data_IF_115290528466
#
_entry.id   IF_115290528466
#
_cell.length_a   1.000
_cell.length_b   1.000
_cell.length_c   1.000
_cell.angle_alpha   90.00
_cell.angle_beta   90.00
_cell.angle_gamma   90.00
#
_symmetry.space_group_name_H-M   'P 1'
#
loop_
_entity.id
_entity.type
_entity.pdbx_description
1 polymer ?
#
# COMPACT_ATOMS: atom_id res chain seq x y z
N UNK A 1 -22.47 19.58 10.91
CA UNK A 1 -22.00 18.60 11.29
C UNK A 1 -20.23 18.10 10.62
N UNK A 2 -19.86 17.26 11.59
CA UNK A 2 -17.81 17.04 11.08
C UNK A 2 -17.96 15.94 10.57
N UNK A 3 -17.63 15.86 9.21
CA UNK A 3 -17.21 14.07 9.07
C UNK A 3 -16.38 13.88 9.18
N UNK A 4 -16.55 12.59 9.89
CA UNK A 4 -15.24 11.44 10.40
C UNK A 4 -15.04 10.25 9.37
N UNK A 5 -15.59 10.43 8.40
CA UNK A 5 -15.18 9.38 7.38
C UNK A 5 -13.80 9.25 7.54
N UNK A 6 -13.65 7.71 7.47
CA UNK A 6 -12.16 7.38 7.45
C UNK A 6 -10.98 7.57 8.85
N UNK A 7 -12.05 8.18 9.93
CA UNK A 7 -11.31 8.71 10.97
C UNK A 7 -11.90 7.11 11.98
N UNK A 8 -10.10 6.81 12.80
CA UNK A 8 -10.53 5.78 13.68
C UNK A 8 -10.20 6.26 15.04
N UNK A 9 -10.85 5.73 15.95
CA UNK A 9 -9.98 5.99 17.19
C UNK A 9 -8.83 6.03 18.00
N UNK A 10 -8.42 4.93 17.58
CA UNK A 10 -6.89 4.35 17.58
C UNK A 10 -5.51 4.20 16.56
N UNK A 11 -5.98 4.78 15.91
CA UNK A 11 -5.07 4.83 14.21
C UNK A 11 -5.20 6.09 13.67
N UNK A 12 -5.84 6.44 14.32
CA UNK A 12 -6.63 8.00 13.54
C UNK A 12 -7.24 8.04 12.08
N UNK A 13 -6.68 9.12 11.18
CA UNK A 13 -7.47 9.15 9.97
C UNK A 13 -6.73 7.88 8.99
N UNK A 14 -7.76 7.66 8.10
CA UNK A 14 -7.15 6.13 7.60
C UNK A 14 -7.85 6.26 6.22
N UNK A 15 -7.22 5.35 5.06
CA UNK A 15 -7.71 4.78 3.42
C UNK A 15 -7.66 3.84 3.54
N UNK A 16 -8.44 2.83 2.65
CA UNK A 16 -8.52 1.75 1.94
C UNK A 16 -8.71 1.56 0.84
N UNK A 17 -7.90 1.14 -0.11
CA UNK A 17 -8.52 0.59 -1.80
C UNK A 17 -8.53 -0.69 -2.00
N UNK A 18 -9.15 -0.87 -2.53
CA UNK A 18 -8.97 -2.52 -3.28
C UNK A 18 -8.98 -2.25 -5.11
N UNK A 19 -8.60 -3.36 -5.31
CA UNK A 19 -8.41 -3.79 -6.93
C UNK A 19 -8.24 -5.02 -7.46
N UNK A 20 -9.31 -5.83 -7.82
CA UNK A 20 -9.12 -7.56 -8.18
C UNK A 20 -8.47 -7.01 -9.69
N UNK A 21 -7.55 -7.96 -9.67
CA UNK A 21 -6.98 -8.50 -11.12
C UNK A 21 -6.63 -10.25 -11.27
N UNK A 22 -6.96 -10.15 -12.79
CA UNK A 22 -6.86 -11.20 -13.06
C UNK A 22 -5.48 -12.44 -13.17
N UNK A 23 -4.96 -12.47 -12.18
CA UNK A 23 -3.78 -13.58 -11.99
C UNK A 23 -4.22 -13.88 -10.75
N UNK A 24 -2.73 -14.97 -10.82
CA UNK A 24 -2.89 -15.71 -9.71
C UNK A 24 -2.26 -15.05 -8.38
N UNK A 25 -2.75 -15.15 -6.65
CA UNK A 25 -1.88 -14.60 -5.74
C UNK A 25 -0.99 -14.54 -5.48
N UNK A 26 -0.03 -16.13 -6.29
CA UNK A 26 1.31 -15.85 -6.31
C UNK A 26 2.16 -14.59 -7.03
N UNK A 27 1.73 -14.92 -8.27
CA UNK A 27 1.63 -13.91 -9.71
C UNK A 27 1.97 -12.27 -8.75
N UNK A 28 0.54 -12.39 -8.22
CA UNK A 28 0.63 -10.97 -8.10
C UNK A 28 1.38 -10.17 -6.81
N UNK A 29 1.68 -11.03 -6.07
CA UNK A 29 2.53 -11.27 -4.86
C UNK A 29 4.03 -11.01 -5.21
N UNK A 30 4.16 -11.90 -6.15
CA UNK A 30 5.52 -11.31 -7.17
C UNK A 30 6.11 -10.37 -7.70
N UNK A 31 5.07 -9.86 -8.21
CA UNK A 31 4.91 -8.73 -8.73
C UNK A 31 5.22 -7.76 -7.70
N UNK A 32 4.14 -7.46 -6.78
CA UNK A 32 3.93 -6.32 -5.74
C UNK A 32 5.63 -6.28 -5.07
N UNK A 33 6.04 -7.64 -4.72
CA UNK A 33 7.40 -7.66 -4.13
C UNK A 33 8.74 -6.82 -5.04
N UNK A 34 8.66 -7.21 -6.26
CA UNK A 34 9.54 -6.89 -7.05
C UNK A 34 9.17 -5.41 -8.15
N UNK A 35 9.11 -6.40 -9.53
CA UNK A 35 8.74 -5.32 -10.66
C UNK A 35 7.65 -3.96 -10.27
N UNK A 36 6.68 -4.19 -9.32
CA UNK A 36 5.99 -3.66 -9.15
C UNK A 36 6.04 -2.73 -7.83
N UNK A 37 7.16 -2.79 -7.15
CA UNK A 37 6.94 -1.62 -6.17
C UNK A 37 7.28 -0.46 -6.56
N UNK A 38 8.01 -0.28 -7.78
CA UNK A 38 7.94 1.43 -8.24
C UNK A 38 6.39 1.89 -8.21
N UNK A 39 5.66 1.06 -8.57
CA UNK A 39 4.07 1.55 -8.75
C UNK A 39 2.91 1.91 -7.33
N UNK A 40 3.86 0.94 -6.46
CA UNK A 40 2.84 1.92 -4.96
C UNK A 40 3.87 1.97 -3.84
N UNK A 41 5.11 1.92 -3.83
CA UNK A 41 6.21 1.94 -2.86
C UNK A 41 7.55 3.48 -3.62
N UNK A 42 8.08 2.71 -4.42
CA UNK A 42 9.14 3.79 -5.05
C UNK A 42 10.69 2.62 -4.87
N UNK A 43 11.09 3.07 -6.13
CA UNK A 43 12.23 2.11 -5.87
C UNK A 43 13.04 2.04 -4.85
N UNK A 44 13.45 0.68 -4.34
CA UNK A 44 14.07 0.12 -3.12
C UNK A 44 14.25 -1.22 -3.41
N UNK A 45 14.66 -2.10 -2.32
CA UNK A 45 14.44 -3.93 -2.21
C UNK A 45 14.11 -3.44 -0.90
N UNK A 46 12.66 -4.28 -1.01
CA UNK A 46 12.27 -4.23 0.66
C UNK A 46 12.56 -5.65 1.31
N UNK A 47 12.81 -5.31 2.32
CA UNK A 47 13.29 -6.40 2.90
C UNK A 47 12.37 -7.34 3.54
N UNK A 48 12.00 -8.35 4.00
CA UNK A 48 10.73 -9.71 4.47
C UNK A 48 11.03 -9.66 5.64
N UNK A 49 12.16 -9.13 6.55
CA UNK A 49 12.30 -9.78 7.93
C UNK A 49 11.67 -8.23 8.78
N UNK A 50 10.85 -8.44 9.54
CA UNK A 50 10.33 -7.27 10.82
C UNK A 50 11.47 -6.81 11.23
N UNK A 51 11.37 -5.79 11.41
CA UNK A 51 12.78 -5.09 11.86
C UNK A 51 13.40 -4.19 10.83
N UNK A 52 13.28 -4.45 9.58
CA UNK A 52 14.54 -4.33 8.31
C UNK A 52 14.31 -2.98 8.22
N UNK A 53 14.72 -1.98 7.75
CA UNK A 53 14.53 -0.90 7.32
C UNK A 53 14.31 -0.80 5.66
N UNK A 54 13.85 0.28 5.33
CA UNK A 54 14.02 0.61 3.59
C UNK A 54 13.85 1.94 3.86
N UNK A 55 14.72 2.31 1.78
CA UNK A 55 14.31 3.75 1.73
C UNK A 55 14.65 3.83 0.14
N UNK A 56 13.25 4.14 -0.30
CA UNK A 56 12.91 4.68 -1.78
C UNK A 56 14.17 5.63 -2.19
N UNK A 57 14.36 5.75 -3.33
CA UNK A 57 14.86 6.74 -4.12
C UNK A 57 14.33 8.28 -4.21
N UNK A 58 13.03 8.17 -4.49
CA UNK A 58 12.62 9.56 -4.22
C UNK A 58 12.00 9.92 -2.39
N UNK A 59 12.47 9.57 -1.36
CA UNK A 59 12.47 9.76 -0.07
C UNK A 59 11.67 9.24 0.63
N UNK A 60 10.99 8.16 0.62
CA UNK A 60 10.30 7.30 1.32
C UNK A 60 11.20 6.57 2.45
N UNK A 61 10.86 6.71 3.91
CA UNK A 61 11.66 5.66 4.67
C UNK A 61 10.95 5.03 5.73
N UNK A 62 11.27 3.75 6.04
CA UNK A 62 10.21 2.97 7.06
C UNK A 62 10.81 1.58 7.72
N UNK A 63 10.24 1.14 8.33
CA UNK A 63 10.77 -0.29 8.52
C UNK A 63 9.81 -0.99 8.44
N UNK A 64 9.95 -2.89 7.74
CA UNK A 64 9.19 -3.80 7.78
C UNK A 64 8.38 -4.30 9.71
N UNK A 65 6.93 -4.08 9.27
CA UNK A 65 6.57 -4.34 10.60
C UNK A 65 5.91 -5.62 10.74
N UNK A 66 5.46 -6.15 9.81
CA UNK A 66 4.62 -7.56 9.49
C UNK A 66 5.29 -7.86 7.75
N UNK A 67 5.62 -9.19 7.68
CA UNK A 67 5.77 -10.03 6.52
C UNK A 67 5.05 -11.07 6.26
N UNK A 68 3.81 -11.65 5.39
CA UNK A 68 3.57 -12.76 5.50
C UNK A 68 3.24 -13.32 4.08
N UNK A 69 4.15 -14.46 3.46
CA UNK A 69 4.59 -14.37 2.29
C UNK A 69 2.94 -14.80 1.31
N UNK A 70 3.13 -13.96 0.44
CA UNK A 70 1.70 -14.70 -0.70
C UNK A 70 0.08 -13.78 0.29
N UNK A 71 0.32 -13.34 1.11
CA UNK A 71 -0.53 -13.06 2.35
C UNK A 71 -0.85 -11.48 2.29
N UNK A 72 0.34 -10.60 3.12
CA UNK A 72 0.29 -9.05 3.13
C UNK A 72 1.70 -8.66 3.89
N UNK A 73 2.17 -7.22 3.35
CA UNK A 73 3.16 -6.30 4.25
C UNK A 73 2.57 -5.31 4.96
N UNK A 74 3.35 -5.35 6.10
CA UNK A 74 2.78 -4.27 6.88
C UNK A 74 3.79 -3.54 7.15
N UNK A 75 4.21 -1.92 6.65
CA UNK A 75 5.53 -0.97 7.41
C UNK A 75 5.20 0.24 7.54
N UNK A 76 5.86 0.97 7.99
CA UNK A 76 6.16 1.93 8.50
C UNK A 76 6.15 2.81 7.18
N UNK A 77 5.37 3.93 7.12
CA UNK A 77 5.56 4.90 5.64
C UNK A 77 6.08 6.52 6.13
N UNK A 78 6.86 7.11 5.65
CA UNK A 78 7.57 8.24 6.25
C UNK A 78 8.55 8.99 5.30
N UNK A 79 7.16 9.62 4.21
CA UNK A 79 7.83 10.21 3.33
C UNK A 79 9.16 11.82 3.82
N UNK A 80 10.34 11.81 3.19
CA UNK A 80 11.13 12.58 4.17
C UNK A 80 10.96 13.88 4.68
N UNK A 81 9.67 14.61 3.88
CA UNK A 81 9.03 15.71 4.35
C UNK A 81 7.77 15.76 4.59
N UNK A 82 7.42 14.85 5.37
CA UNK A 82 6.06 14.74 6.27
C UNK A 82 6.72 14.74 7.96
N UNK A 83 6.31 15.07 8.71
CA UNK A 83 6.57 15.52 10.08
C UNK A 83 5.99 14.32 10.70
N UNK A 84 5.31 13.28 10.58
CA UNK A 84 5.38 12.30 11.30
C UNK A 84 5.35 10.73 10.21
N UNK A 85 5.33 9.24 10.55
CA UNK A 85 5.53 8.38 10.47
C UNK A 85 3.82 7.93 10.12
N UNK A 86 3.32 7.31 9.22
CA UNK A 86 2.22 6.35 8.77
C UNK A 86 2.37 4.26 8.83
N UNK A 87 1.27 4.25 8.73
CA UNK A 87 0.99 2.36 8.30
C UNK A 87 0.81 2.35 7.20
N UNK A 88 1.46 1.58 6.16
CA UNK A 88 1.08 1.09 5.05
C UNK A 88 0.94 -0.63 5.27
N UNK A 89 -0.26 -0.95 4.68
CA UNK A 89 -0.39 -1.99 4.44
C UNK A 89 -0.88 -2.63 2.96
N UNK A 90 -0.30 -3.35 2.68
CA UNK A 90 -0.94 -4.22 0.95
C UNK A 90 -0.59 -5.95 1.48
N UNK A 91 -1.96 -5.83 1.06
CA UNK A 91 -2.47 -7.39 0.84
C UNK A 91 -2.55 -8.12 -0.10
N UNK A 92 -2.79 -9.45 -0.39
CA UNK A 92 -3.61 -9.91 -1.55
C UNK A 92 -5.02 -10.79 -0.68
N UNK A 93 -5.29 -11.17 -1.79
CA UNK A 93 -6.95 -12.32 -0.80
C UNK A 93 -7.29 -13.20 -2.31
N UNK A 94 -7.40 -13.90 -2.46
CA UNK A 94 -7.92 -14.94 -3.49
C UNK A 94 -9.37 -14.31 -3.46
N UNK A 95 -10.01 -14.25 -4.83
CA UNK A 95 -11.38 -13.51 -5.22
C UNK A 95 -11.43 -14.49 -6.35
N UNK A 96 -13.18 -14.35 -7.27
CA UNK A 96 -13.64 -15.07 -7.90
C UNK A 96 -12.96 -14.29 -9.32
N UNK A 97 -12.29 -15.23 -10.36
CA UNK A 97 -11.37 -14.86 -11.52
C UNK A 97 -10.35 -14.07 -11.04
N UNK A 98 -9.67 -14.34 -10.04
CA UNK A 98 -8.38 -13.82 -10.05
C UNK A 98 -7.83 -13.44 -8.43
N UNK A 99 -7.36 -11.92 -7.95
CA UNK A 99 -6.61 -11.78 -6.73
C UNK A 99 -7.20 -10.50 -6.65
N UNK A 100 -7.56 -9.90 -5.49
CA UNK A 100 -8.02 -8.70 -5.09
C UNK A 100 -6.77 -8.12 -3.86
N UNK A 101 -6.09 -6.96 -4.00
CA UNK A 101 -5.06 -6.20 -3.99
C UNK A 101 -5.60 -4.91 -3.05
N UNK A 102 -5.17 -5.37 -1.94
CA UNK A 102 -5.93 -4.44 -0.63
C UNK A 102 -5.11 -3.62 -0.54
N UNK A 103 -4.84 -2.31 -0.51
CA UNK A 103 -3.78 -0.95 0.21
C UNK A 103 -4.45 -0.32 1.14
N UNK A 104 -4.32 -0.16 2.25
CA UNK A 104 -4.77 0.37 3.62
C UNK A 104 -3.81 1.45 4.40
N UNK A 105 -3.91 2.57 4.64
CA UNK A 105 -3.19 3.17 4.87
C UNK A 105 -3.70 3.47 6.21
N UNK A 106 -3.22 3.80 7.68
CA UNK A 106 -3.31 4.38 8.38
C UNK A 106 -2.78 5.79 9.77
N UNK A 107 -2.76 6.29 10.33
CA UNK A 107 -2.22 7.10 11.12
C UNK A 107 -1.92 8.26 10.24
N UNK A 108 -2.86 8.52 9.41
CA UNK A 108 -2.38 9.70 8.58
C UNK A 108 -3.39 11.30 10.05
N UNK A 109 -3.10 12.35 9.69
CA UNK A 109 -2.74 13.66 10.26
C UNK A 109 -4.20 13.90 10.50
N UNK A 110 -4.85 13.93 9.23
CA UNK A 110 -6.10 14.48 9.98
C UNK A 110 -6.78 14.40 8.09
N UNK A 111 -7.96 14.77 7.95
CA UNK A 111 -8.81 14.89 6.91
C UNK A 111 -8.05 15.11 5.70
N UNK A 112 -7.92 16.27 5.28
CA UNK A 112 -6.98 16.37 4.29
C UNK A 112 -5.84 15.43 3.37
N UNK A 113 -5.26 15.04 4.69
CA UNK A 113 -4.10 14.34 4.25
C UNK A 113 -5.11 12.84 3.86
N UNK A 114 -5.79 12.29 4.19
CA UNK A 114 -6.70 11.15 4.20
C UNK A 114 -7.15 11.26 2.66
N UNK A 115 -7.75 12.70 2.30
CA UNK A 115 -7.96 13.24 0.85
C UNK A 115 -6.78 12.79 -0.42
N UNK A 116 -5.73 13.07 0.35
CA UNK A 116 -4.78 13.14 -1.06
C UNK A 116 -4.08 12.26 -1.11
N UNK A 117 -4.30 11.03 0.19
CA UNK A 117 -3.67 9.73 -0.30
C UNK A 117 -4.64 8.84 -0.59
N UNK A 118 -6.23 9.46 -0.26
CA UNK A 118 -6.60 8.40 -0.86
C UNK A 118 -7.11 8.56 -2.44
N UNK A 119 -6.70 9.89 -3.30
CA UNK A 119 -6.57 10.37 -4.73
C UNK A 119 -5.26 9.63 -4.92
N UNK A 120 -4.38 9.73 -4.30
CA UNK A 120 -2.80 8.63 -4.45
C UNK A 120 -2.82 7.46 -4.61
N UNK A 121 -3.31 6.68 -3.65
CA UNK A 121 -3.62 4.98 -3.63
C UNK A 121 -4.40 4.91 -4.93
N UNK A 122 -5.66 5.37 -5.34
CA UNK A 122 -6.95 4.97 -6.33
C UNK A 122 -5.91 5.18 -7.65
N UNK A 123 -4.76 6.00 -7.98
CA UNK A 123 -4.15 6.12 -8.89
C UNK A 123 -3.55 4.81 -9.30
N UNK A 124 -2.52 4.58 -7.70
CA UNK A 124 -1.79 3.12 -7.87
C UNK A 124 -2.68 2.15 -7.85
N UNK A 125 -4.15 2.24 -7.31
CA UNK A 125 -4.98 0.87 -8.41
C UNK A 125 -5.10 0.78 -9.23
N UNK A 126 -5.23 1.98 -9.92
CA UNK A 126 -5.44 2.19 -11.63
C UNK A 126 -4.06 1.49 -12.27
N UNK A 127 -2.82 1.89 -11.84
CA UNK A 127 -1.71 1.42 -12.30
C UNK A 127 -1.14 -0.22 -12.40
N UNK A 128 -1.67 -0.87 -11.00
CA UNK A 128 -2.12 -2.05 -10.77
C UNK A 128 -2.71 -2.69 -11.54
N UNK A 129 -3.49 -2.44 -11.85
CA UNK A 129 -4.83 -2.80 -12.71
C UNK A 129 -4.68 -3.25 -14.37
N UNK A 130 -4.00 -1.93 -14.52
CA UNK A 130 -3.44 -2.01 -16.19
C UNK A 130 -2.22 -2.72 -16.31
N UNK A 131 -1.40 -2.81 -14.90
CA UNK A 131 -0.32 -4.03 -14.70
C UNK A 131 -0.68 -5.88 -15.37
N UNK A 132 -2.16 -6.02 -15.14
CA UNK A 132 -2.54 -7.34 -15.43
C UNK A 132 -3.79 -7.30 -16.21
N UNK A 133 -3.85 -6.31 -16.82
CA UNK A 133 -4.77 -6.07 -17.39
C UNK A 133 -4.56 -6.80 -19.32
N UNK A 134 -4.96 -8.01 -19.50
CA UNK A 134 -4.93 -8.88 -20.96
C UNK A 134 -4.56 -8.35 -21.78
N UNK A 135 -5.63 -6.95 -22.26
CA UNK A 135 -5.70 -6.30 -23.71
C UNK A 135 -4.56 -5.30 -23.49
N UNK A 136 -3.84 -5.05 -22.85
CA UNK A 136 -2.82 -4.11 -22.40
C UNK A 136 -2.24 -4.39 -23.86
#
# INVERSE_FOLDING_TARGET
MTDTTGKTKDAGWEVGVRQTVAASGEVVWQFLMGEGLPLWLGETTLPRAKGEAYRTADGVVGEVRVYTENTKVRLTWHPDDWPHDTTLQVSVKEADGGTTIGIHHERLADREERRMMLGHWKNVAAHLAAAFDPNR
#
